data_IF_079485439544
#
_entry.id   IF_079485439544
#
_cell.length_a   1.000
_cell.length_b   1.000
_cell.length_c   1.000
_cell.angle_alpha   90.00
_cell.angle_beta   90.00
_cell.angle_gamma   90.00
#
_symmetry.space_group_name_H-M   'P 1'
#
loop_
_entity.id
_entity.type
_entity.pdbx_description
1 polymer ?
#
# COMPACT_ATOMS: atom_id res chain seq x y z
N UNK A 1 -7.19 2.57 14.54
CA UNK A 1 -8.11 1.87 13.55
C UNK A 1 -7.36 1.20 12.75
N UNK A 2 -7.63 -0.32 12.88
CA UNK A 2 -6.95 -1.22 12.05
C UNK A 2 -8.43 -1.83 10.81
N UNK A 3 -8.04 -1.48 9.77
CA UNK A 3 -8.73 -1.98 8.59
C UNK A 3 -8.40 -2.27 7.28
N UNK A 4 -8.85 -3.10 6.53
CA UNK A 4 -8.35 -4.06 5.24
C UNK A 4 -9.40 -2.98 4.00
N UNK A 5 -8.84 -2.85 3.40
CA UNK A 5 -9.84 -2.26 1.93
C UNK A 5 -9.67 -3.35 0.89
N UNK A 6 -10.21 -3.96 0.72
CA UNK A 6 -11.07 -4.92 -0.34
C UNK A 6 -11.59 -4.25 -1.70
N UNK A 7 -11.33 -4.49 -2.40
CA UNK A 7 -11.82 -3.75 -4.04
C UNK A 7 -11.53 -4.72 -5.52
N UNK A 8 -11.77 -4.78 -6.24
CA UNK A 8 -11.07 -4.41 -8.12
C UNK A 8 -10.80 -3.27 -8.43
N UNK A 9 -9.16 -4.06 -9.30
CA UNK A 9 -8.45 -2.53 -9.41
C UNK A 9 -9.95 -1.40 -10.39
N UNK A 10 -9.46 0.18 -10.01
CA UNK A 10 -10.06 0.87 -10.41
C UNK A 10 -11.45 1.44 -9.38
N UNK A 11 -11.39 0.67 -8.52
CA UNK A 11 -12.73 0.43 -7.60
C UNK A 11 -12.70 1.55 -6.39
N UNK A 12 -11.23 2.60 -6.67
CA UNK A 12 -11.30 3.76 -5.96
C UNK A 12 -11.20 4.23 -4.36
N UNK A 13 -10.48 2.03 -3.84
CA UNK A 13 -9.92 1.90 -2.38
C UNK A 13 -8.91 3.08 -1.71
N UNK A 14 -8.50 3.82 -3.19
CA UNK A 14 -6.95 4.97 -2.46
C UNK A 14 -7.94 5.98 -1.91
N UNK A 15 -8.95 6.46 -2.85
CA UNK A 15 -9.95 7.22 -2.69
C UNK A 15 -10.30 7.54 -0.75
N UNK A 16 -10.48 6.22 -1.26
CA UNK A 16 -11.22 6.02 0.49
C UNK A 16 -10.55 5.87 1.49
N UNK A 17 -8.81 5.71 1.51
CA UNK A 17 -8.46 5.25 2.12
C UNK A 17 -7.71 6.99 2.60
N UNK A 18 -8.12 7.62 1.74
CA UNK A 18 -7.15 9.00 1.74
C UNK A 18 -8.18 9.58 2.60
N UNK A 19 -9.70 9.17 2.31
CA UNK A 19 -10.93 10.10 2.99
C UNK A 19 -10.59 9.56 4.69
N UNK A 20 -10.38 8.52 4.68
CA UNK A 20 -10.29 7.97 6.43
C UNK A 20 -8.86 8.46 7.00
N UNK A 21 -8.16 8.72 6.28
CA UNK A 21 -6.68 9.08 6.80
C UNK A 21 -7.04 10.63 7.17
N UNK A 22 -7.84 11.57 6.54
CA UNK A 22 -8.48 12.77 6.97
C UNK A 22 -9.29 12.99 7.31
N UNK A 23 -10.36 12.02 7.92
CA UNK A 23 -11.01 11.72 8.79
C UNK A 23 -10.53 11.99 10.80
N UNK A 24 -10.01 10.42 10.33
CA UNK A 24 -9.76 9.86 11.56
C UNK A 24 -8.03 9.45 11.60
N UNK A 25 -7.26 10.09 10.76
CA UNK A 25 -5.85 9.89 11.05
C UNK A 25 -5.03 8.82 11.61
N UNK A 26 -5.73 7.64 10.80
CA UNK A 26 -5.25 6.57 10.45
C UNK A 26 -3.85 6.63 10.06
N UNK A 27 -2.46 5.62 9.78
CA UNK A 27 -1.72 5.19 9.10
C UNK A 27 -1.94 4.41 7.73
N UNK A 28 -1.98 4.83 7.06
CA UNK A 28 -2.11 4.03 5.80
C UNK A 28 -0.80 3.14 5.00
N UNK A 29 -1.19 2.40 5.03
CA UNK A 29 -0.50 1.35 4.59
C UNK A 29 -0.61 0.61 3.19
N UNK A 30 -0.01 0.72 2.54
CA UNK A 30 -0.04 -0.07 1.01
C UNK A 30 0.37 -1.16 0.70
N UNK A 31 0.84 -2.22 0.47
CA UNK A 31 1.36 -3.43 0.30
C UNK A 31 2.02 -3.48 -1.31
N UNK A 32 1.35 -2.53 -1.91
CA UNK A 32 2.13 -2.11 -3.48
C UNK A 32 2.86 -0.52 -3.47
N UNK A 33 2.78 0.00 -2.45
CA UNK A 33 4.25 0.83 -1.97
C UNK A 33 4.73 0.56 -1.64
N UNK A 34 4.94 -0.16 -0.28
CA UNK A 34 5.94 -1.09 0.30
C UNK A 34 6.85 -1.88 -0.56
N UNK A 35 5.82 -2.48 -1.51
CA UNK A 35 6.47 -3.77 -2.22
C UNK A 35 7.70 -2.56 -3.39
N UNK A 36 7.22 -2.11 -4.33
CA UNK A 36 7.97 -0.94 -5.07
C UNK A 36 9.25 -0.18 -4.76
N UNK A 37 8.32 0.75 -3.33
CA UNK A 37 10.02 1.10 -2.54
C UNK A 37 11.09 -0.15 -2.06
N UNK A 38 10.78 -1.27 -1.73
CA UNK A 38 11.65 -2.51 -1.15
C UNK A 38 12.70 -2.78 -2.48
N UNK A 39 11.58 -2.96 -3.47
CA UNK A 39 12.67 -3.20 -4.84
C UNK A 39 13.56 -2.04 -5.34
N UNK A 40 12.82 -0.55 -5.34
CA UNK A 40 13.81 0.38 -5.68
C UNK A 40 14.69 0.62 -4.92
N UNK A 41 15.19 0.06 -3.92
CA UNK A 41 16.03 0.69 -2.57
C UNK A 41 16.80 -0.36 -2.63
N UNK A 42 16.62 -1.52 -3.54
CA UNK A 42 16.95 -2.98 -3.57
C UNK A 42 18.00 -3.30 -2.43
N UNK A 43 16.81 -3.29 -1.62
CA UNK A 43 16.58 -4.41 -0.09
C UNK A 43 16.66 -5.81 -0.28
N UNK A 44 17.01 -6.40 0.31
CA UNK A 44 17.19 -8.17 0.22
C UNK A 44 15.68 -8.66 0.01
N UNK A 45 14.82 -8.12 0.24
CA UNK A 45 13.33 -8.72 -0.22
C UNK A 45 12.95 -7.84 -1.12
N UNK A 46 13.46 -7.02 -1.59
CA UNK A 46 13.58 -6.07 -3.03
C UNK A 46 13.74 -6.85 -3.90
N UNK A 47 15.00 -7.61 -3.97
CA UNK A 47 15.50 -8.29 -4.48
C UNK A 47 15.06 -9.14 -5.00
N UNK A 48 14.61 -10.27 -3.73
CA UNK A 48 13.65 -11.52 -4.04
C UNK A 48 12.15 -11.09 -4.81
N UNK A 49 11.73 -10.38 -4.29
CA UNK A 49 10.44 -9.60 -5.37
C UNK A 49 10.87 -9.40 -6.84
N UNK A 50 11.73 -8.72 -7.59
CA UNK A 50 12.31 -8.15 -8.44
C UNK A 50 12.44 -9.54 -9.55
N UNK A 51 13.21 -10.93 -9.02
CA UNK A 51 13.44 -11.80 -9.62
C UNK A 51 12.52 -12.50 -10.16
N UNK A 52 11.23 -11.84 -9.76
CA UNK A 52 10.24 -12.74 -10.91
C UNK A 52 10.15 -11.83 -12.06
#
# INVERSE_FOLDING_TARGET
MHLVILGRQGSGKGTQAARLVEAYSPIHVSTGDMLRTAVAAGTELGREAGAL
#
